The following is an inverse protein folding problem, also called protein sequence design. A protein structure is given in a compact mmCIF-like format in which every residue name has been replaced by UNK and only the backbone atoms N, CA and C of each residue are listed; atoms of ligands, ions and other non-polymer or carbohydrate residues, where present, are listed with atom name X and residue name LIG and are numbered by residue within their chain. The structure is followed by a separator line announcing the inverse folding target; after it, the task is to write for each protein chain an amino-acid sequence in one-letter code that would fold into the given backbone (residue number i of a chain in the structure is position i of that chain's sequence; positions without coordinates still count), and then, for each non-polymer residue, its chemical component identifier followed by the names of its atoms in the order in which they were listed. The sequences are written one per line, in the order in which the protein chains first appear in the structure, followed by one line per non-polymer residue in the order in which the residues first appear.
data_IF_352781773235
#
_entry.id   IF_352781773235
#
_cell.length_a   1.000
_cell.length_b   1.000
_cell.length_c   1.000
_cell.angle_alpha   90.00
_cell.angle_beta   90.00
_cell.angle_gamma   90.00
#
_symmetry.space_group_name_H-M   'P 1'
#
loop_
_entity.id
_entity.type
_entity.pdbx_description
1 polymer ?
#
# COMPACT_ATOMS: atom_id res chain seq x y z
N UNK A 1 -15.57 -9.21 12.41
CA UNK A 1 -16.03 -7.72 12.52
C UNK A 1 -14.58 -7.29 11.54
N UNK A 2 -13.23 -7.50 12.39
CA UNK A 2 -12.04 -6.92 12.01
C UNK A 2 -11.35 -7.29 10.87
N UNK A 3 -12.00 -9.61 10.43
CA UNK A 3 -12.04 -9.17 8.92
C UNK A 3 -12.53 -8.83 7.85
N UNK A 4 -14.24 -8.11 7.99
CA UNK A 4 -14.24 -7.39 7.16
C UNK A 4 -14.29 -6.48 7.00
N UNK A 5 -13.69 -5.21 7.73
CA UNK A 5 -12.77 -4.06 7.76
C UNK A 5 -11.23 -4.54 6.65
N UNK A 6 -10.92 -5.66 7.16
CA UNK A 6 -9.32 -6.12 6.41
C UNK A 6 -10.12 -6.08 4.87
N UNK A 7 -11.10 -6.47 4.54
CA UNK A 7 -11.20 -7.13 3.29
C UNK A 7 -11.54 -5.62 2.03
N UNK A 8 -12.60 -5.01 3.11
CA UNK A 8 -12.77 -3.09 2.73
C UNK A 8 -11.81 -2.15 2.20
N UNK A 9 -10.25 -2.32 3.36
CA UNK A 9 -8.97 -1.57 2.92
C UNK A 9 -8.44 -2.21 1.98
N UNK A 10 -8.33 -3.59 2.09
CA UNK A 10 -7.61 -4.03 0.65
C UNK A 10 -8.32 -3.87 -0.54
N UNK A 11 -9.84 -4.02 -0.81
CA UNK A 11 -10.34 -3.32 -1.55
C UNK A 11 -10.15 -1.66 -2.00
N UNK A 12 -9.95 -0.93 -1.21
CA UNK A 12 -9.88 0.29 -1.04
C UNK A 12 -8.48 0.65 -1.83
N UNK A 13 -7.51 0.00 -1.17
CA UNK A 13 -6.22 -0.45 -1.84
C UNK A 13 -6.24 -0.41 -3.48
N UNK A 14 -6.42 -1.92 -3.87
CA UNK A 14 -6.09 -2.19 -5.10
C UNK A 14 -7.23 -1.51 -5.90
N UNK A 15 -8.22 -0.72 -5.21
CA UNK A 15 -9.00 0.55 -6.09
C UNK A 15 -8.60 1.36 -6.40
N UNK A 16 -7.38 2.04 -5.06
CA UNK A 16 -6.49 3.45 -5.40
C UNK A 16 -5.74 2.74 -6.71
N UNK A 17 -4.70 1.57 -6.43
CA UNK A 17 -4.05 1.34 -7.69
C UNK A 17 -4.20 1.20 -8.74
N UNK A 18 -5.89 0.61 -9.12
CA UNK A 18 -6.47 0.49 -10.55
C UNK A 18 -6.69 2.06 -11.08
N UNK A 19 -7.44 2.46 -10.43
CA UNK A 19 -7.80 4.01 -11.00
C UNK A 19 -6.36 4.67 -10.82
N UNK A 20 -5.69 5.31 -9.74
CA UNK A 20 -4.14 5.85 -10.06
C UNK A 20 -3.46 5.21 -10.92
N UNK A 21 -3.77 4.12 -11.41
CA UNK A 21 -3.13 3.46 -12.64
C UNK A 21 -4.20 3.85 -14.19
N UNK A 22 -4.89 4.02 -14.23
CA UNK A 22 -5.89 4.10 -15.13
C UNK A 22 -5.09 4.85 -16.73
N UNK A 23 -4.51 5.93 -16.45
CA UNK A 23 -3.70 6.94 -17.41
C UNK A 23 -2.40 6.38 -18.06
N UNK A 24 -1.88 5.13 -16.89
CA UNK A 24 -0.71 4.32 -17.67
C UNK A 24 -0.30 3.49 -18.65
N UNK A 25 -0.02 3.25 -19.47
CA UNK A 25 0.62 2.22 -20.42
C UNK A 25 -0.04 1.16 -19.66
N UNK A 26 -0.90 0.51 -20.49
CA UNK A 26 -1.90 -0.75 -20.21
C UNK A 26 -1.12 -2.19 -19.37
N UNK A 27 0.37 -2.65 -19.92
CA UNK A 27 1.49 -3.44 -19.48
C UNK A 27 1.90 -2.81 -18.25
N UNK A 28 2.04 -1.36 -17.68
CA UNK A 28 2.52 -0.99 -16.37
C UNK A 28 1.03 -1.44 -15.27
N UNK A 29 -0.11 -0.79 -16.06
CA UNK A 29 -1.00 -0.67 -15.15
C UNK A 29 -0.89 -1.98 -14.74
N UNK A 30 -0.76 -3.34 -15.77
CA UNK A 30 -0.92 -5.12 -14.87
C UNK A 30 -0.24 -5.52 -14.26
N UNK A 31 1.07 -5.06 -14.43
CA UNK A 31 2.16 -5.04 -13.84
C UNK A 31 2.05 -5.06 -12.17
N UNK A 32 1.75 -3.59 -11.76
CA UNK A 32 1.49 -3.11 -10.98
C UNK A 32 0.13 -3.68 -9.81
N UNK A 33 -1.08 -3.82 -10.72
CA UNK A 33 -2.09 -4.40 -10.55
C UNK A 33 -1.66 -5.93 -9.76
N UNK A 34 -0.98 -6.46 -10.48
CA UNK A 34 -0.86 -8.12 -10.23
C UNK A 34 0.10 -8.03 -9.55
N UNK A 35 1.35 -7.72 -9.51
CA UNK A 35 2.36 -7.29 -8.17
C UNK A 35 1.44 -7.06 -6.64
N UNK A 36 0.67 -5.81 -6.62
CA UNK A 36 -0.04 -5.72 -5.51
C UNK A 36 -1.35 -7.12 -5.29
N UNK A 37 -2.12 -7.31 -5.95
CA UNK A 37 -2.67 -8.48 -5.90
C UNK A 37 -1.88 -9.92 -5.37
N UNK A 38 -0.90 -10.15 -5.78
CA UNK A 38 -0.47 -11.14 -5.44
C UNK A 38 0.06 -10.91 -4.21
N UNK A 39 0.86 -10.00 -3.76
CA UNK A 39 1.06 -9.77 -2.49
C UNK A 39 0.09 -9.79 -1.37
N UNK A 40 -1.43 -9.07 -1.56
CA UNK A 40 -2.37 -8.79 -1.00
C UNK A 40 -2.55 -10.44 -1.43
N UNK A 41 -2.97 -11.28 -1.67
CA UNK A 41 -3.21 -12.74 -1.97
C UNK A 41 -1.92 -13.59 -0.73
N UNK A 42 -0.54 -13.43 -0.66
CA UNK A 42 0.39 -14.27 0.03
C UNK A 42 -0.18 -13.51 1.55
N UNK A 43 -0.08 -12.19 1.73
CA UNK A 43 -0.30 -11.63 3.08
C UNK A 43 -2.00 -12.56 3.89
N UNK A 44 -2.79 -12.68 2.97
CA UNK A 44 -4.53 -13.37 3.43
C UNK A 44 -4.28 -14.98 3.52
N UNK A 45 -3.35 -15.48 2.74
CA UNK A 45 -3.08 -16.72 2.81
C UNK A 45 -1.95 -17.10 3.87
N UNK A 46 -1.05 -16.35 4.17
CA UNK A 46 -0.42 -16.13 5.62
C UNK A 46 -0.96 -16.47 6.73
N UNK A 47 -2.08 -15.44 6.80
CA UNK A 47 -2.78 -14.92 7.72
C UNK A 47 -4.07 -15.93 8.24
N UNK A 48 -4.80 -16.44 7.11
CA UNK A 48 -5.71 -16.87 7.25
C UNK A 48 -5.91 -18.72 6.97
N UNK A 49 -4.88 -18.91 6.21
CA UNK A 49 -5.04 -20.84 5.48
C UNK A 49 -3.85 -21.35 6.09
N UNK A 50 -2.80 -20.76 5.87
CA UNK A 50 -1.30 -20.90 6.86
C UNK A 50 -1.64 -20.79 8.44
N UNK A 51 -2.22 -19.97 8.87
CA UNK A 51 -2.32 -19.02 10.66
C UNK A 51 -0.89 -18.96 11.00
N UNK A 52 0.11 -18.61 10.19
CA UNK A 52 1.30 -18.12 10.97
C UNK A 52 1.60 -17.73 12.09
N UNK A 53 1.62 -17.67 13.26
CA UNK A 53 2.08 -17.34 13.97
C UNK A 53 3.06 -15.75 14.60
N UNK A 54 3.86 -15.07 15.48
CA UNK A 54 3.84 -13.80 15.59
C UNK A 54 5.20 -13.92 15.59
N UNK A 55 5.66 -15.16 16.00
CA UNK A 55 7.02 -15.59 16.18
C UNK A 55 7.81 -15.51 14.95
N UNK A 56 6.94 -15.45 13.97
CA UNK A 56 7.56 -15.94 12.46
C UNK A 56 8.24 -14.73 11.99
N UNK A 57 7.58 -13.37 12.40
CA UNK A 57 7.55 -12.26 11.70
C UNK A 57 7.26 -11.96 10.18
N UNK A 58 6.41 -13.49 9.63
CA UNK A 58 6.07 -13.09 8.27
C UNK A 58 5.17 -11.77 8.21
N UNK A 59 4.29 -11.99 8.44
CA UNK A 59 2.76 -11.21 8.69
C UNK A 59 3.74 -9.54 8.84
N UNK A 60 4.40 -9.25 9.15
CA UNK A 60 5.21 -7.81 9.63
C UNK A 60 5.71 -7.92 8.10
N UNK A 61 7.07 -8.83 7.63
CA UNK A 61 7.56 -8.65 6.32
C UNK A 61 6.33 -8.64 5.11
N UNK A 62 5.39 -9.49 5.20
CA UNK A 62 4.41 -8.95 4.17
C UNK A 62 3.58 -7.90 3.77
N UNK A 63 3.13 -7.27 5.22
CA UNK A 63 3.03 -5.93 5.67
C UNK A 63 4.26 -4.49 5.06
N UNK A 64 5.11 -4.84 5.23
CA UNK A 64 6.51 -4.09 4.81
C UNK A 64 6.31 -4.06 2.93
N UNK A 65 6.53 -5.33 2.66
CA UNK A 65 6.62 -5.88 1.21
C UNK A 65 5.13 -5.44 0.55
N UNK A 66 4.69 -5.43 0.77
CA UNK A 66 2.84 -4.33 0.06
C UNK A 66 3.33 -2.47 0.67
N UNK A 67 3.36 -2.29 2.05
CA UNK A 67 3.61 -0.57 2.10
C UNK A 67 4.34 -0.22 0.97
N UNK A 68 5.48 -0.65 1.01
CA UNK A 68 6.58 -0.01 1.15
C UNK A 68 6.82 0.06 -1.22
N UNK A 69 6.10 -0.66 -1.67
CA UNK A 69 6.38 -0.64 -2.99
C UNK A 69 5.04 0.52 -3.20
N UNK A 70 3.86 0.24 -2.68
CA UNK A 70 2.34 1.10 -2.43
C UNK A 70 3.24 2.11 -2.36
N UNK A 71 4.02 2.99 -1.55
CA UNK A 71 4.38 3.88 -1.20
C UNK A 71 4.93 4.49 -2.49
N UNK A 72 6.61 4.02 -2.25
CA UNK A 72 7.05 4.45 -3.90
C UNK A 72 6.27 4.27 -5.19
N UNK A 73 5.20 3.64 -5.62
CA UNK A 73 4.34 3.93 -6.73
C UNK A 73 3.72 5.30 -6.80
N UNK A 74 3.41 5.43 -5.09
CA UNK A 74 2.17 6.92 -5.40
C UNK A 74 3.41 7.56 -5.59
N UNK A 75 4.28 7.74 -4.55
CA UNK A 75 5.61 9.06 -4.48
C UNK A 75 6.11 9.22 -5.66
N UNK A 76 6.15 8.43 -6.94
CA UNK A 76 6.71 8.28 -8.19
C UNK A 76 5.68 8.91 -8.78
N UNK A 77 4.08 8.98 -8.72
CA UNK A 77 3.19 9.62 -9.31
C UNK A 77 2.91 11.14 -8.86
N UNK A 78 3.54 11.27 -7.69
CA UNK A 78 3.47 12.69 -7.26
C UNK A 78 4.48 13.24 -7.78
N UNK A 79 5.68 12.72 -7.51
CA UNK A 79 6.83 13.65 -8.37
C UNK A 79 6.65 13.84 -9.52
N UNK A 80 6.44 12.88 -10.53
CA UNK A 80 5.77 13.34 -11.70
C UNK A 80 4.80 14.23 -12.44
N UNK A 81 3.91 14.57 -11.15
CA UNK A 81 2.64 15.43 -11.02
C UNK A 81 3.46 16.98 -10.41
N UNK A 82 4.29 16.88 -9.53
CA UNK A 82 5.35 18.17 -9.03
C UNK A 82 5.83 18.82 -10.22
N UNK A 83 6.47 17.90 -10.83
CA UNK A 83 7.19 18.23 -11.65
C UNK A 83 6.99 19.35 -12.59
N UNK A 84 5.72 19.51 -12.79
CA UNK A 84 5.02 20.79 -13.95
C UNK A 84 4.54 22.01 -12.89
N UNK A 85 5.10 21.94 -11.95
CA UNK A 85 5.56 23.28 -11.29
C UNK A 85 6.64 24.09 -11.15
N UNK A 86 6.29 25.19 -11.04
CA UNK A 86 7.88 25.98 -10.87
C UNK A 86 8.01 26.66 -9.29
N UNK A 87 9.28 26.75 -9.00
CA UNK A 87 9.58 27.81 -8.08
C UNK A 87 9.47 27.05 -6.53
N UNK A 88 8.98 28.17 -5.46
CA UNK A 88 8.66 26.90 -4.21
C UNK A 88 7.47 26.77 -4.74
N UNK A 89 6.35 26.92 -5.58
CA UNK A 89 5.16 25.99 -5.72
C UNK A 89 5.75 24.39 -5.61
N UNK A 90 6.95 24.14 -6.33
CA UNK A 90 7.23 22.68 -6.89
C UNK A 90 7.99 22.26 -5.23
N UNK A 91 8.55 23.53 -4.82
CA UNK A 91 9.53 23.37 -3.11
C UNK A 91 8.13 22.80 -2.35
N UNK A 92 7.12 23.63 -2.09
CA UNK A 92 5.66 23.27 -0.96
C UNK A 92 5.22 22.37 -1.38
N UNK A 93 4.70 21.70 -2.42
CA UNK A 93 4.45 20.51 -2.99
C UNK A 93 5.47 19.22 -2.50
N UNK A 94 6.50 18.96 -3.05
CA UNK A 94 7.27 18.11 -2.90
C UNK A 94 6.82 17.29 -1.00
N UNK A 95 7.61 18.79 -0.47
CA UNK A 95 7.34 18.76 1.29
C UNK A 95 6.46 18.12 1.63
N UNK A 96 5.06 19.04 1.37
CA UNK A 96 3.74 18.14 1.45
C UNK A 96 3.56 17.14 1.17
N UNK A 97 3.76 16.56 -0.20
CA UNK A 97 3.60 15.20 -0.80
C UNK A 97 4.55 14.20 0.00
N UNK A 98 5.93 14.16 0.30
CA UNK A 98 6.94 13.29 1.12
C UNK A 98 5.71 13.51 2.74
N UNK A 99 5.96 14.61 3.08
CA UNK A 99 5.04 13.73 4.82
C UNK A 99 3.49 13.56 4.26
N UNK A 100 2.47 13.28 3.17
CA UNK A 100 1.48 12.81 3.04
C UNK A 100 1.82 11.09 2.97
N UNK A 101 3.15 11.11 2.06
CA UNK A 101 3.66 9.92 1.57
C UNK A 101 3.64 8.95 2.65
N UNK A 102 4.70 9.55 4.05
CA UNK A 102 4.96 8.98 5.23
C UNK A 102 3.92 8.75 6.25
N UNK A 103 2.55 9.43 6.54
CA UNK A 103 1.90 9.43 7.11
C UNK A 103 0.85 8.56 6.51
N UNK A 104 0.44 7.78 5.35
CA UNK A 104 -0.15 7.01 4.53
C UNK A 104 0.87 5.83 4.46
N UNK A 105 2.19 5.72 4.16
CA UNK A 105 2.58 4.54 5.11
C UNK A 105 2.25 4.00 6.36
N UNK A 106 2.68 5.08 6.95
CA UNK A 106 2.73 4.46 8.48
C UNK A 106 1.10 4.08 8.95
N UNK A 107 0.27 4.95 8.64
CA UNK A 107 -0.96 4.18 8.84
C UNK A 107 -1.58 3.26 8.04
N UNK A 108 -1.07 2.45 6.35
CA UNK A 108 -1.13 1.11 6.16
C UNK A 108 -0.47 0.05 6.85
N UNK A 109 0.60 0.50 7.68
CA UNK A 109 1.60 -0.71 8.30
C UNK A 109 0.85 -1.04 9.83
N UNK A 110 0.11 0.56 10.52
CA UNK A 110 -0.57 0.22 11.90
C UNK A 110 -1.86 -0.07 11.31
N UNK A 111 -2.80 -0.34 10.34
CA UNK A 111 -3.52 -1.22 9.69
C UNK A 111 -3.38 -2.65 9.47
N UNK A 112 -1.98 -2.74 8.83
CA UNK A 112 -1.57 -4.26 8.50
C UNK A 112 -0.97 -5.32 10.26
N UNK A 113 -0.47 -4.53 10.62
CA UNK A 113 -0.19 -4.88 12.33
C UNK A 113 -1.59 -5.27 13.01
N UNK A 114 -2.36 -4.15 13.30
CA UNK A 114 -3.50 -3.88 13.83
C UNK A 114 -4.49 -5.14 13.65
N UNK A 115 -4.59 -5.42 12.38
CA UNK A 115 -5.11 -6.31 11.70
C UNK A 115 -4.71 -7.23 12.35
N UNK A 116 -3.50 -7.91 12.22
CA UNK A 116 -2.70 -9.33 12.42
C UNK A 116 -2.52 -8.97 14.74
N UNK A 117 -2.61 -8.33 14.98
CA UNK A 117 -2.67 -8.84 16.03
C UNK A 117 -4.31 -8.87 16.88
N UNK A 118 -5.45 -8.24 15.88
CA UNK A 118 -6.70 -8.62 16.42
C UNK A 118 -7.30 -9.66 16.25
N UNK A 119 -5.97 -10.33 15.25
CA UNK A 119 -6.24 -11.90 14.92
C UNK A 119 -5.91 -13.04 15.90
N UNK A 120 -4.94 -12.80 16.56
CA UNK A 120 -4.27 -13.26 17.47
C UNK A 120 -5.09 -13.48 18.86
N UNK A 121 -5.93 -12.68 18.91
CA UNK A 121 -7.18 -12.28 20.50
C UNK A 121 -8.68 -13.12 19.79
#
# INVERSE_FOLDING_TARGET
MVYFIALFYIAAILGVVYFSGRNEHRMIRGISLGYFLVLTLAFLLSVFVLKLEPETNAPLIFSYLFVAPFVFFIGYKLVKYIRNYEGWQMVVLMLSGILNLVIIGLLLLFIFIYMYQGLMT
#
